data_IF_468477127999
#
_entry.id   IF_468477127999
#
_cell.length_a   1.000
_cell.length_b   1.000
_cell.length_c   1.000
_cell.angle_alpha   90.00
_cell.angle_beta   90.00
_cell.angle_gamma   90.00
#
_symmetry.space_group_name_H-M   'P 1'
#
loop_
_entity.id
_entity.type
_entity.pdbx_description
1 polymer ?
#
# COMPACT_ATOMS: atom_id res chain seq x y z
N UNK A 1 24.29 -4.13 -18.32
CA UNK A 1 22.77 -4.29 -18.39
C UNK A 1 22.23 -3.45 -17.15
N UNK A 2 21.25 -2.76 -17.27
CA UNK A 2 20.78 -2.27 -15.84
C UNK A 2 19.88 -3.10 -15.59
N UNK A 3 19.53 -3.55 -14.16
CA UNK A 3 18.96 -3.73 -13.26
C UNK A 3 17.22 -3.16 -13.24
N UNK A 4 16.07 -3.89 -13.02
CA UNK A 4 14.72 -4.05 -12.78
C UNK A 4 14.32 -3.27 -11.56
N UNK A 5 13.65 -2.79 -12.04
CA UNK A 5 12.86 -1.91 -10.66
C UNK A 5 11.45 -2.87 -10.09
N UNK A 6 11.16 -3.51 -9.78
CA UNK A 6 10.28 -4.27 -9.02
C UNK A 6 9.58 -3.51 -7.81
N UNK A 7 8.09 -3.00 -8.08
CA UNK A 7 6.73 -2.41 -7.27
C UNK A 7 6.38 -4.06 -6.42
N UNK A 8 6.14 -4.17 -5.26
CA UNK A 8 6.17 -5.33 -4.34
C UNK A 8 5.06 -5.25 -4.03
N UNK A 9 3.81 -5.45 -3.93
CA UNK A 9 2.85 -5.91 -2.61
C UNK A 9 2.74 -6.95 -1.88
N UNK A 10 3.18 -6.40 -0.71
CA UNK A 10 3.60 -7.96 0.33
C UNK A 10 2.43 -8.22 0.95
N UNK A 11 1.08 -7.71 0.72
CA UNK A 11 -0.10 -7.97 1.40
C UNK A 11 -0.34 -7.20 2.44
N UNK A 12 -1.29 -7.92 3.32
CA UNK A 12 -1.65 -6.82 4.40
C UNK A 12 -1.13 -6.84 5.91
N UNK A 13 -0.54 -7.98 6.59
CA UNK A 13 0.39 -8.28 7.69
C UNK A 13 0.64 -9.92 7.49
N UNK A 14 -0.12 -10.61 6.87
CA UNK A 14 0.33 -12.24 6.93
C UNK A 14 1.16 -12.43 5.90
N UNK A 15 2.69 -12.83 6.28
CA UNK A 15 3.54 -12.87 5.37
C UNK A 15 3.13 -14.34 4.46
N UNK A 16 2.46 -15.15 5.06
CA UNK A 16 1.53 -16.13 3.92
C UNK A 16 0.35 -15.77 2.83
N UNK A 17 0.09 -14.38 3.04
CA UNK A 17 -0.58 -13.90 1.68
C UNK A 17 0.20 -13.07 0.95
N UNK A 18 1.49 -13.22 0.87
CA UNK A 18 2.68 -12.65 -0.27
C UNK A 18 2.02 -13.76 -1.55
N UNK A 19 1.96 -13.04 -2.58
CA UNK A 19 2.14 -14.19 -3.97
C UNK A 19 3.29 -14.82 -4.15
N UNK A 20 3.03 -15.88 -4.67
CA UNK A 20 4.73 -16.58 -4.86
C UNK A 20 5.34 -15.83 -5.95
N UNK A 21 4.69 -15.07 -6.95
CA UNK A 21 5.29 -13.88 -7.49
C UNK A 21 6.21 -13.44 -6.97
N UNK A 22 5.57 -12.27 -5.81
CA UNK A 22 6.29 -11.25 -4.98
C UNK A 22 7.63 -11.87 -4.24
N UNK A 23 7.41 -12.99 -3.67
CA UNK A 23 8.71 -13.94 -3.08
C UNK A 23 9.65 -14.41 -3.90
N UNK A 24 9.38 -15.03 -5.26
CA UNK A 24 10.28 -14.67 -6.25
C UNK A 24 10.77 -13.53 -6.70
N UNK A 25 10.02 -12.62 -6.60
CA UNK A 25 10.96 -11.33 -7.24
C UNK A 25 11.74 -10.84 -5.49
N UNK A 26 11.38 -11.00 -4.55
CA UNK A 26 12.34 -10.64 -3.28
C UNK A 26 13.38 -11.55 -3.35
N UNK A 27 13.07 -12.55 -3.67
CA UNK A 27 14.33 -13.64 -3.77
C UNK A 27 15.47 -13.55 -4.51
N UNK A 28 14.87 -12.62 -5.76
CA UNK A 28 15.66 -12.18 -6.78
C UNK A 28 16.56 -11.14 -6.74
N UNK A 29 16.19 -10.43 -5.92
CA UNK A 29 16.30 -8.79 -5.56
C UNK A 29 17.69 -8.72 -5.20
N UNK A 30 18.25 -7.89 -5.40
CA UNK A 30 19.48 -7.44 -4.78
C UNK A 30 19.46 -6.34 -3.66
N UNK A 31 18.76 -5.34 -3.91
CA UNK A 31 18.39 -4.39 -2.99
C UNK A 31 16.75 -4.35 -2.70
N UNK A 32 16.28 -4.03 -1.55
CA UNK A 32 15.35 -4.08 -1.42
C UNK A 32 14.87 -2.68 -0.38
N UNK A 33 14.11 -1.26 -1.24
CA UNK A 33 13.56 -0.53 -0.73
C UNK A 33 12.26 -0.61 0.32
N UNK A 34 12.31 -0.23 1.60
CA UNK A 34 11.67 -0.25 2.26
C UNK A 34 11.45 1.05 3.36
N UNK A 35 10.08 1.52 2.73
CA UNK A 35 9.37 2.60 2.19
C UNK A 35 9.32 3.16 4.08
N UNK A 36 9.57 4.29 4.59
CA UNK A 36 9.51 4.84 6.00
C UNK A 36 8.87 6.00 6.55
N UNK A 37 8.29 6.16 7.33
CA UNK A 37 7.73 7.72 7.54
C UNK A 37 9.01 8.64 8.64
N UNK A 38 9.02 9.54 8.64
CA UNK A 38 9.60 10.52 9.43
C UNK A 38 9.60 9.82 10.98
N UNK A 39 8.32 9.45 10.95
CA UNK A 39 7.67 9.02 13.11
C UNK A 39 8.42 8.06 13.21
N UNK A 40 8.33 6.78 12.46
CA UNK A 40 8.63 5.33 13.01
C UNK A 40 9.87 4.98 12.03
N UNK A 41 10.63 4.33 13.18
CA UNK A 41 11.97 3.40 13.10
C UNK A 41 10.57 2.16 12.39
N UNK A 42 11.40 1.26 11.10
CA UNK A 42 11.55 0.76 10.73
C UNK A 42 10.21 0.35 9.35
N UNK A 43 10.33 -0.33 8.78
CA UNK A 43 8.92 -0.74 7.55
C UNK A 43 7.87 -1.71 8.13
N UNK A 44 6.89 -1.72 7.68
CA UNK A 44 5.56 -2.72 8.08
C UNK A 44 6.40 -3.49 7.20
N UNK A 45 6.29 -2.92 5.75
CA UNK A 45 6.11 -4.13 4.82
C UNK A 45 7.57 -4.83 4.82
N UNK A 46 8.56 -4.68 5.21
CA UNK A 46 10.10 -4.90 5.11
C UNK A 46 9.64 -6.34 6.48
N UNK A 47 9.01 -6.16 7.59
CA UNK A 47 8.69 -6.95 8.48
C UNK A 47 7.32 -7.91 7.93
N UNK A 48 6.43 -7.84 7.13
CA UNK A 48 6.05 -8.99 6.50
C UNK A 48 6.79 -9.63 5.70
N UNK A 49 7.52 -8.81 4.63
CA UNK A 49 8.89 -9.89 3.61
C UNK A 49 9.63 -10.54 4.31
N UNK A 50 9.77 -10.07 5.93
CA UNK A 50 11.47 -10.89 6.36
C UNK A 50 11.69 -12.18 6.33
N UNK A 51 10.72 -13.32 6.54
CA UNK A 51 10.60 -14.48 6.28
C UNK A 51 11.64 -15.12 4.63
N UNK A 52 11.01 -14.36 3.78
CA UNK A 52 11.37 -14.27 2.53
C UNK A 52 12.63 -13.90 1.94
N UNK A 53 13.19 -13.02 3.03
CA UNK A 53 14.68 -12.43 2.68
C UNK A 53 16.09 -13.41 2.70
N UNK A 54 16.79 -13.26 1.79
CA UNK A 54 17.98 -13.23 1.64
C UNK A 54 18.92 -13.06 2.92
N UNK A 55 19.90 -13.62 3.38
CA UNK A 55 20.32 -13.35 4.52
C UNK A 55 21.36 -12.13 4.82
N UNK A 56 21.50 -12.19 3.75
CA UNK A 56 22.53 -10.64 3.23
C UNK A 56 22.18 -9.88 2.51
N UNK A 57 20.68 -9.82 2.55
CA UNK A 57 20.39 -8.72 1.21
C UNK A 57 20.61 -7.35 1.87
N UNK A 58 20.56 -6.34 0.91
CA UNK A 58 21.24 -5.33 0.93
C UNK A 58 19.40 -4.01 1.11
N UNK A 59 19.59 -3.26 2.68
CA UNK A 59 17.85 -2.90 2.99
C UNK A 59 18.24 -1.49 2.43
N UNK A 60 17.52 -0.32 1.95
CA UNK A 60 17.02 1.02 1.68
C UNK A 60 16.93 1.53 2.20
N UNK A 61 16.56 2.23 3.62
CA UNK A 61 15.36 2.69 3.93
C UNK A 61 15.05 4.19 3.29
N UNK A 62 14.00 4.43 2.69
CA UNK A 62 13.96 5.95 2.05
C UNK A 62 12.23 6.53 2.63
N UNK A 63 12.59 7.48 3.14
CA UNK A 63 11.67 8.67 3.70
C UNK A 63 10.51 8.62 2.44
N UNK A 64 9.43 8.60 2.84
CA UNK A 64 8.37 10.02 1.92
C UNK A 64 7.84 10.37 2.37
N UNK A 65 7.51 11.66 2.08
CA UNK A 65 7.22 13.06 2.70
C UNK A 65 5.63 12.85 2.92
N UNK A 66 4.82 12.75 4.09
CA UNK A 66 3.55 12.28 3.70
C UNK A 66 2.88 13.83 3.45
N UNK A 67 2.93 14.29 2.61
CA UNK A 67 2.55 15.83 1.82
C UNK A 67 1.55 15.59 1.08
N UNK A 68 0.62 16.72 1.57
CA UNK A 68 -0.96 16.98 0.85
C UNK A 68 -0.53 17.00 -0.51
N UNK A 69 0.50 18.01 -1.06
CA UNK A 69 0.60 18.75 -2.61
C UNK A 69 1.93 17.91 -2.40
N UNK A 70 2.15 17.46 -3.54
CA UNK A 70 3.24 16.52 -4.28
C UNK A 70 4.64 17.66 -4.51
N UNK A 71 4.42 18.71 -5.09
CA UNK A 71 4.95 20.11 -4.93
C UNK A 71 5.70 20.22 -3.44
N UNK A 72 5.22 19.99 -2.42
CA UNK A 72 5.53 20.80 -1.47
C UNK A 72 6.83 20.22 -0.82
N UNK A 73 7.29 19.28 -1.37
CA UNK A 73 8.75 18.27 -0.89
C UNK A 73 9.61 17.55 -2.03
N UNK A 74 8.92 18.53 -3.62
CA UNK A 74 9.94 17.68 -4.46
C UNK A 74 11.58 17.03 -4.17
N UNK A 75 12.01 17.61 -3.50
CA UNK A 75 13.43 17.68 -3.43
C UNK A 75 13.57 16.40 -2.60
N UNK A 76 12.99 15.40 -1.21
CA UNK A 76 13.38 14.09 -0.93
C UNK A 76 12.52 13.12 -2.00
N UNK A 77 11.61 13.44 -2.69
CA UNK A 77 11.25 12.88 -4.20
C UNK A 77 12.38 12.47 -5.13
N UNK A 78 12.86 13.76 -5.72
CA UNK A 78 14.00 13.94 -6.40
C UNK A 78 15.41 12.99 -5.53
N UNK A 79 15.66 12.59 -4.62
CA UNK A 79 16.75 12.43 -3.86
C UNK A 79 16.30 10.82 -4.09
N UNK A 80 15.15 10.42 -3.82
CA UNK A 80 15.08 8.67 -3.40
C UNK A 80 14.72 8.22 -5.22
N UNK A 81 14.20 8.99 -5.85
CA UNK A 81 14.62 8.52 -7.44
C UNK A 81 16.31 8.29 -7.84
N UNK A 82 16.44 9.45 -7.71
CA UNK A 82 18.12 9.35 -8.27
C UNK A 82 19.10 8.23 -7.26
N UNK A 83 18.69 7.77 -6.20
CA UNK A 83 19.23 6.14 -5.52
C UNK A 83 19.04 5.67 -6.24
N UNK A 84 17.58 5.20 -6.63
CA UNK A 84 16.90 4.36 -7.14
C UNK A 84 17.87 4.21 -8.75
N UNK A 85 17.77 4.96 -9.34
CA UNK A 85 18.29 4.94 -10.53
C UNK A 85 19.71 4.91 -10.54
N UNK A 86 20.56 5.41 -9.10
CA UNK A 86 21.98 4.69 -9.25
C UNK A 86 22.40 3.62 -9.12
N UNK A 87 21.62 2.73 -7.94
CA UNK A 87 21.32 1.07 -7.87
C UNK A 87 20.97 0.84 -9.29
N UNK A 88 20.01 0.72 -10.14
CA UNK A 88 19.56 0.11 -11.47
C UNK A 88 20.71 0.58 -12.24
N UNK A 89 21.51 1.29 -12.09
CA UNK A 89 22.34 1.69 -13.28
C UNK A 89 24.01 0.46 -13.10
N UNK A 90 23.69 0.61 -11.60
CA UNK A 90 24.60 -0.70 -11.41
C UNK A 90 24.78 -1.92 -11.84
N UNK A 91 23.32 -2.17 -12.67
CA UNK A 91 22.86 -3.54 -12.30
C UNK A 91 22.03 -4.32 -12.04
N UNK A 92 21.59 -3.49 -10.45
CA UNK A 92 20.98 -4.31 -9.76
C UNK A 92 19.88 -4.04 -9.83
N UNK A 93 19.12 -5.23 -9.50
CA UNK A 93 17.28 -5.61 -9.22
C UNK A 93 16.81 -4.86 -7.49
N UNK A 94 16.49 -3.91 -7.83
CA UNK A 94 15.94 -3.21 -7.19
C UNK A 94 14.23 -3.84 -6.31
N UNK A 95 13.82 -3.93 -5.18
CA UNK A 95 12.51 -4.31 -5.17
C UNK A 95 11.83 -3.11 -4.16
N UNK A 96 10.88 -2.18 -4.89
CA UNK A 96 10.33 -1.70 -3.48
C UNK A 96 9.20 -2.28 -3.00
N UNK A 97 9.05 -2.38 -1.83
CA UNK A 97 8.22 -3.12 -1.03
C UNK A 97 7.15 -2.07 -0.11
N UNK A 98 5.68 -2.58 -0.47
CA UNK A 98 4.38 -1.69 -0.17
C UNK A 98 3.73 -2.97 0.27
N UNK A 99 3.38 -2.33 1.43
CA UNK A 99 1.84 -2.87 2.46
C UNK A 99 0.72 -2.46 1.59
N UNK A 100 -0.27 -3.65 1.66
CA UNK A 100 -1.15 -4.08 0.57
C UNK A 100 -0.38 -4.64 -0.64
N UNK A 101 -1.18 -3.81 -1.76
CA UNK A 101 -1.46 -3.76 -3.24
C UNK A 101 -0.51 -2.37 -3.98
N UNK A 102 0.74 -2.46 -4.74
CA UNK A 102 1.42 -1.10 -5.18
C UNK A 102 0.60 0.11 -5.99
N UNK A 103 -0.69 -0.71 -6.25
CA UNK A 103 -1.37 0.21 -6.89
C UNK A 103 -2.40 0.96 -6.36
N UNK A 104 -2.98 0.28 -5.27
CA UNK A 104 -3.95 1.04 -4.37
C UNK A 104 -3.64 1.57 -3.01
N UNK A 105 -3.84 2.76 -3.25
CA UNK A 105 -3.66 3.92 -2.00
C UNK A 105 -2.39 3.54 -1.77
N UNK A 106 -1.09 3.66 -2.45
CA UNK A 106 0.22 3.60 -2.29
C UNK A 106 1.09 4.59 -2.70
N UNK A 107 2.18 4.61 -1.53
CA UNK A 107 3.58 5.01 -2.44
C UNK A 107 4.31 5.15 -3.33
N UNK A 108 4.31 3.74 -3.73
CA UNK A 108 4.65 3.40 -4.88
C UNK A 108 4.15 3.87 -6.16
N UNK A 109 2.48 4.28 -6.21
CA UNK A 109 2.20 4.74 -7.60
C UNK A 109 2.96 6.32 -7.84
N UNK A 110 3.40 7.10 -6.54
CA UNK A 110 3.92 8.28 -6.93
C UNK A 110 5.51 8.22 -7.21
N UNK A 111 6.44 6.72 -6.85
CA UNK A 111 7.82 6.11 -7.35
C UNK A 111 7.80 5.68 -9.09
N UNK A 112 6.47 5.30 -9.45
CA UNK A 112 5.99 4.50 -10.49
C UNK A 112 6.51 5.88 -11.21
N UNK A 113 5.56 6.95 -11.26
CA UNK A 113 5.43 8.01 -11.77
C UNK A 113 6.48 8.98 -12.28
N UNK A 114 7.70 8.85 -11.57
CA UNK A 114 9.14 9.72 -11.24
C UNK A 114 9.55 8.70 -12.07
N UNK A 115 9.51 7.32 -12.10
CA UNK A 115 10.35 6.32 -13.36
C UNK A 115 9.71 6.05 -14.49
N UNK A 116 8.71 6.16 -14.53
CA UNK A 116 7.65 5.71 -16.04
C UNK A 116 8.14 6.23 -17.11
N UNK A 117 8.74 7.73 -17.16
CA UNK A 117 9.37 8.21 -17.95
C UNK A 117 10.86 7.80 -18.09
N UNK A 118 11.86 7.49 -17.20
CA UNK A 118 13.12 6.81 -17.07
C UNK A 118 13.35 5.31 -18.08
N UNK A 119 14.56 5.48 -18.89
CA UNK A 119 14.79 4.54 -19.63
C UNK A 119 15.36 3.29 -18.46
N UNK A 120 13.78 2.56 -17.84
CA UNK A 120 14.07 1.77 -16.85
C UNK A 120 13.07 0.73 -17.01
N UNK A 121 13.18 -0.69 -16.89
CA UNK A 121 12.54 -2.18 -16.78
C UNK A 121 11.74 -2.01 -15.42
N UNK A 122 10.22 -1.58 -15.44
CA UNK A 122 9.68 -1.83 -14.35
C UNK A 122 8.94 -2.77 -14.26
N UNK A 123 8.61 -3.86 -13.28
CA UNK A 123 7.35 -4.62 -12.66
C UNK A 123 6.83 -4.30 -11.17
N UNK A 124 5.62 -4.12 -11.71
CA UNK A 124 5.22 -4.37 -11.09
C UNK A 124 4.07 -5.78 -10.02
N UNK A 125 4.19 -5.91 -9.12
CA UNK A 125 3.65 -7.37 -8.65
C UNK A 125 2.41 -7.18 -7.52
N UNK A 126 1.26 -7.60 -8.06
CA UNK A 126 -0.18 -6.78 -6.79
C UNK A 126 0.09 -7.80 -5.88
N UNK A 127 -0.40 -7.22 -4.39
CA UNK A 127 -0.27 -7.93 -3.22
C UNK A 127 -1.84 -8.19 -3.06
N UNK A 128 -2.61 -8.51 -2.02
CA UNK A 128 -3.73 -8.56 -1.27
C UNK A 128 -4.08 -6.90 -0.48
N UNK A 129 -5.00 -6.74 -1.12
CA UNK A 129 -5.34 -5.33 -0.22
C UNK A 129 -6.22 -5.50 1.15
N UNK A 130 -5.86 -4.87 2.57
CA UNK A 130 -6.34 -5.03 3.80
C UNK A 130 -8.04 -5.51 3.23
N UNK A 131 -8.83 -4.64 2.90
CA UNK A 131 -10.35 -4.79 2.83
C UNK A 131 -10.66 -6.30 2.08
N UNK A 132 -9.96 -6.78 1.37
CA UNK A 132 -10.42 -8.03 0.74
C UNK A 132 -9.97 -8.74 1.85
N UNK A 133 -8.94 -9.09 2.34
CA UNK A 133 -8.49 -10.05 3.76
C UNK A 133 -9.07 -9.90 4.69
N UNK A 134 -9.64 -8.74 5.46
CA UNK A 134 -10.40 -8.93 6.01
C UNK A 134 -11.95 -9.12 6.01
N UNK A 135 -12.88 -9.03 5.18
CA UNK A 135 -13.59 -9.60 4.31
C UNK A 135 -13.55 -11.27 5.19
N UNK A 136 -12.43 -11.91 4.36
CA UNK A 136 -12.22 -13.70 4.81
C UNK A 136 -12.29 -13.41 6.00
N UNK A 137 -11.22 -12.62 6.90
CA UNK A 137 -11.04 -13.07 8.35
C UNK A 137 -11.94 -12.90 8.87
N UNK A 138 -13.02 -11.92 8.61
CA UNK A 138 -14.40 -11.97 9.79
C UNK A 138 -15.66 -13.00 9.27
N UNK A 139 -15.28 -13.39 7.80
CA UNK A 139 -16.51 -14.38 7.55
C UNK A 139 -17.45 -14.09 7.04
N UNK A 140 -17.10 -12.69 6.15
CA UNK A 140 -18.24 -12.09 5.48
C UNK A 140 -17.89 -11.24 4.44
N UNK A 141 -19.04 -11.98 3.27
CA UNK A 141 -18.56 -11.38 2.15
C UNK A 141 -18.75 -9.90 1.82
N UNK A 142 -18.17 -9.07 1.32
CA UNK A 142 -17.74 -7.99 1.19
C UNK A 142 -18.96 -7.09 0.02
N UNK A 143 -19.18 -7.75 -0.92
CA UNK A 143 -19.90 -7.66 -2.01
C UNK A 143 -20.49 -9.09 -2.66
N UNK A 144 -22.15 -8.94 -3.21
CA UNK A 144 -22.29 -10.18 -3.52
C UNK A 144 -23.55 -9.84 -4.51
N UNK A 145 -23.67 -10.37 -5.97
CA UNK A 145 -24.34 -10.27 -6.95
C UNK A 145 -24.52 -9.27 -8.00
N UNK A 146 -25.45 -8.36 -7.53
CA UNK A 146 -25.64 -7.24 -8.46
C UNK A 146 -24.98 -5.50 -7.73
N UNK A 147 -24.74 -6.13 -6.46
CA UNK A 147 -24.41 -4.83 -5.33
C UNK A 147 -22.98 -3.96 -6.03
N UNK A 148 -23.20 -2.50 -5.60
CA UNK A 148 -21.88 -1.97 -5.96
C UNK A 148 -20.85 -1.92 -4.78
N UNK A 149 -20.14 -1.93 -4.84
CA UNK A 149 -18.90 -1.94 -3.66
C UNK A 149 -18.27 -0.58 -3.98
N UNK A 150 -17.98 0.17 -3.00
CA UNK A 150 -17.07 1.42 -2.69
C UNK A 150 -16.18 0.77 -2.18
N UNK A 151 -14.77 1.91 -2.70
CA UNK A 151 -13.81 1.81 -1.53
C UNK A 151 -13.31 3.43 -1.57
N UNK A 152 -13.20 3.96 -0.67
CA UNK A 152 -13.07 5.19 0.08
C UNK A 152 -11.84 5.40 0.60
N UNK A 153 -11.09 6.82 0.78
CA UNK A 153 -10.41 7.01 1.55
C UNK A 153 -11.26 7.52 2.85
N UNK A 154 -10.99 7.06 4.48
CA UNK A 154 -11.38 7.80 5.64
C UNK A 154 -10.73 9.07 5.88
N UNK A 155 -10.15 9.98 5.11
CA UNK A 155 -9.54 10.83 4.41
C UNK A 155 -10.07 12.05 4.12
N UNK A 156 -10.94 11.48 2.82
CA UNK A 156 -12.39 12.12 2.34
C UNK A 156 -12.90 12.91 3.29
N UNK A 157 -13.75 13.89 2.82
CA UNK A 157 -14.87 14.99 3.36
C UNK A 157 -16.05 14.08 3.71
N UNK A 158 -16.95 14.41 4.45
CA UNK A 158 -18.11 14.04 4.78
C UNK A 158 -18.83 14.00 4.25
N UNK A 159 -19.09 15.07 2.96
CA UNK A 159 -20.51 15.19 2.30
C UNK A 159 -20.06 14.01 0.99
N UNK A 160 -18.89 13.66 0.70
CA UNK A 160 -18.09 12.85 -0.39
C UNK A 160 -18.74 11.47 0.31
N UNK A 161 -18.28 10.93 1.59
CA UNK A 161 -18.58 9.64 1.85
C UNK A 161 -19.83 9.36 2.37
N UNK A 162 -20.79 10.19 2.72
CA UNK A 162 -22.33 10.62 2.59
C UNK A 162 -22.81 9.67 1.22
N UNK A 163 -22.26 11.29 0.06
CA UNK A 163 -22.52 10.81 -0.97
C UNK A 163 -22.58 8.90 -1.65
N UNK A 164 -21.07 8.77 -1.48
CA UNK A 164 -20.98 7.61 -1.68
C UNK A 164 -21.44 6.53 -0.88
N UNK A 165 -22.01 6.08 0.13
CA UNK A 165 -22.21 5.22 1.79
C UNK A 165 -24.16 5.52 0.98
N UNK A 166 -24.83 6.67 0.23
CA UNK A 166 -25.39 6.22 -0.21
C UNK A 166 -26.12 5.50 -1.27
N UNK A 167 -25.58 5.62 -2.71
CA UNK A 167 -25.02 4.82 -3.62
C UNK A 167 -24.81 3.12 -3.76
N UNK A 168 -23.38 2.69 -2.99
CA UNK A 168 -22.87 2.12 -2.84
C UNK A 168 -24.04 0.98 -2.03
N UNK A 169 -23.75 -0.55 -2.30
CA UNK A 169 -24.72 -1.62 -1.24
C UNK A 169 -23.67 -2.02 -0.58
N UNK A 170 -22.20 -2.05 -0.76
CA UNK A 170 -21.27 -1.84 0.19
C UNK A 170 -20.37 -1.21 0.19
N UNK A 171 -19.22 -0.88 1.01
CA UNK A 171 -18.57 -0.05 1.06
C UNK A 171 -17.09 -0.40 1.65
N UNK A 172 -15.65 0.12 1.55
CA UNK A 172 -14.78 -0.36 2.30
C UNK A 172 -14.34 0.99 2.90
N UNK A 173 -14.15 1.61 4.42
CA UNK A 173 -13.39 3.26 4.56
C UNK A 173 -12.63 2.75 5.01
N UNK A 174 -11.28 3.30 3.89
CA UNK A 174 -9.78 2.84 4.20
C UNK A 174 -9.10 4.01 5.10
N UNK A 175 -7.88 3.75 6.03
CA UNK A 175 -7.44 4.72 6.56
C UNK A 175 -8.01 5.47 7.74
N UNK A 176 -8.81 5.10 8.37
CA UNK A 176 -9.67 5.61 9.04
C UNK A 176 -9.30 6.57 10.59
N UNK A 177 -7.95 6.42 10.69
CA UNK A 177 -7.55 6.63 11.96
C UNK A 177 -7.81 7.85 12.55
N UNK A 178 -7.72 9.43 11.69
CA UNK A 178 -7.64 10.60 12.30
C UNK A 178 -9.46 10.91 11.95
N UNK A 179 -10.29 10.56 11.17
CA UNK A 179 -11.77 10.63 11.29
C UNK A 179 -12.82 9.66 11.78
N UNK A 180 -12.31 8.59 12.52
CA UNK A 180 -13.06 7.22 13.26
C UNK A 180 -14.40 7.72 13.80
N UNK A 181 -14.44 8.66 14.83
CA UNK A 181 -15.31 9.05 15.55
C UNK A 181 -16.57 9.70 14.40
N UNK A 182 -15.84 10.54 13.36
CA UNK A 182 -16.83 11.38 12.59
C UNK A 182 -17.39 9.84 11.39
N UNK A 183 -16.91 8.87 11.14
CA UNK A 183 -17.40 7.77 10.22
C UNK A 183 -18.20 6.79 11.38
N UNK A 184 -18.06 6.89 12.63
CA UNK A 184 -18.90 5.91 13.32
C UNK A 184 -20.08 7.02 13.74
N UNK A 185 -20.24 8.48 13.64
CA UNK A 185 -21.35 9.07 14.10
C UNK A 185 -22.18 9.08 12.32
N UNK A 186 -21.23 8.95 11.43
CA UNK A 186 -22.10 9.26 9.79
C UNK A 186 -23.44 7.15 9.86
N UNK A 187 -21.75 6.78 10.37
CA UNK A 187 -22.73 5.11 10.77
C UNK A 187 -24.20 4.89 11.40
N UNK A 188 -24.06 5.83 12.46
CA UNK A 188 -25.44 6.04 13.28
C UNK A 188 -26.26 6.44 12.94
N UNK A 189 -26.05 7.59 12.11
CA UNK A 189 -26.74 8.62 11.37
C UNK A 189 -27.87 7.48 10.30
N UNK A 190 -27.02 7.19 9.83
CA UNK A 190 -27.51 6.07 8.23
C UNK A 190 -28.38 4.59 9.21
N UNK A 191 -28.08 4.97 10.14
CA UNK A 191 -28.39 2.98 10.94
C UNK A 191 -27.69 1.95 10.29
N UNK A 192 -26.41 2.10 9.63
CA UNK A 192 -25.34 1.24 9.41
C UNK A 192 -24.62 0.24 10.43
N UNK A 193 -24.96 0.89 11.95
CA UNK A 193 -24.00 0.35 12.80
C UNK A 193 -23.80 -1.31 12.92
N UNK A 194 -24.84 -1.29 12.88
CA UNK A 194 -24.86 -3.03 12.65
C UNK A 194 -24.96 -3.95 11.73
N UNK A 195 -24.17 -3.45 10.48
CA UNK A 195 -23.79 -3.84 9.30
C UNK A 195 -22.06 -3.42 9.34
N UNK A 196 -21.55 -2.85 9.84
CA UNK A 196 -20.34 -2.15 9.87
C UNK A 196 -19.55 -2.77 10.98
N UNK A 197 -18.15 -3.34 10.34
CA UNK A 197 -17.03 -4.01 10.57
C UNK A 197 -15.66 -3.04 10.75
N UNK A 198 -15.10 -2.94 12.27
CA UNK A 198 -13.98 -2.34 12.09
C UNK A 198 -13.42 -2.98 12.71
N UNK A 199 -11.88 -3.35 11.88
CA UNK A 199 -10.84 -3.92 11.73
C UNK A 199 -9.37 -3.11 11.69
N UNK A 200 -8.82 -2.72 13.15
CA UNK A 200 -7.81 -2.15 12.96
C UNK A 200 -6.29 -3.16 13.44
N UNK A 201 -5.31 -2.76 12.70
CA UNK A 201 -4.15 -3.76 12.28
C UNK A 201 -4.49 -4.94 11.93
N UNK A 202 -5.58 -5.14 10.56
CA UNK A 202 -5.45 -6.60 9.75
C UNK A 202 -4.17 -7.23 9.52
N UNK A 203 -3.96 -8.34 9.88
CA UNK A 203 -3.00 -9.31 9.67
C UNK A 203 -1.57 -8.62 10.55
N UNK A 204 -1.82 -7.93 10.89
CA UNK A 204 -0.34 -7.53 11.60
C UNK A 204 -0.56 -8.06 13.35
#
# INVERSE_FOLDING_TARGET
MRGTFYGIGVGPGDPELLTVKAIKAIEAADVLIAPKTEKKDGSVALEIARPYLKKDIEIVYQVFPMVKNFADDSGAWEANKAEILALLNEGKNVAFLTLGDPMFYSTYIYVFRLLEHEDVDIVTIPGVPAFIAIGSRVGRPIVEGNDVFAVIPGTADKDRLEEVMAVAGSAAVMKVYHNSAEIIDLLRRNNMTKEAVLVSRAGL
#
